data_IF_572125376020
#
_entry.id   IF_572125376020
#
_cell.length_a   1.000
_cell.length_b   1.000
_cell.length_c   1.000
_cell.angle_alpha   90.00
_cell.angle_beta   90.00
_cell.angle_gamma   90.00
#
_symmetry.space_group_name_H-M   'P 1'
#
loop_
_entity.id
_entity.type
_entity.pdbx_description
1 polymer ?
#
# COMPACT_ATOMS: atom_id res chain seq x y z
N UNK A 1 -8.08 -45.33 -26.12
CA UNK A 1 -7.46 -44.58 -25.42
C UNK A 1 -6.33 -45.14 -25.20
N UNK A 2 -5.16 -44.77 -25.43
CA UNK A 2 -4.01 -45.83 -24.77
C UNK A 2 -3.55 -44.82 -23.36
N UNK A 3 -3.00 -45.78 -22.70
CA UNK A 3 -2.93 -45.79 -20.96
C UNK A 3 -2.10 -44.55 -21.12
N UNK A 4 -0.81 -44.52 -21.65
CA UNK A 4 -0.14 -43.26 -22.34
C UNK A 4 -0.42 -42.13 -21.92
N UNK A 5 -1.53 -41.96 -22.65
CA UNK A 5 -1.91 -40.47 -23.01
C UNK A 5 -2.90 -40.18 -21.79
N UNK A 6 -3.39 -41.42 -20.93
CA UNK A 6 -4.80 -41.05 -19.87
C UNK A 6 -3.83 -40.47 -18.09
N UNK A 7 -2.12 -40.92 -18.53
CA UNK A 7 -1.06 -40.40 -17.19
C UNK A 7 -0.46 -39.07 -17.18
N UNK A 8 -0.50 -39.26 -19.04
CA UNK A 8 0.17 -37.55 -19.35
C UNK A 8 -0.90 -36.47 -18.98
N UNK A 9 -2.00 -36.97 -19.00
CA UNK A 9 -3.30 -35.68 -18.74
C UNK A 9 -3.11 -35.57 -17.69
N UNK A 10 -3.32 -36.33 -16.90
CA UNK A 10 -3.45 -37.10 -15.23
C UNK A 10 -2.31 -35.55 -14.73
N UNK A 11 -1.12 -36.20 -15.05
CA UNK A 11 0.06 -35.55 -14.84
C UNK A 11 0.12 -33.79 -14.95
N UNK A 12 -0.68 -33.75 -16.27
CA UNK A 12 -0.62 -32.80 -16.58
C UNK A 12 -1.49 -31.67 -15.70
N UNK A 13 -2.33 -32.42 -15.71
CA UNK A 13 -4.01 -31.57 -14.74
C UNK A 13 -3.12 -31.42 -12.97
N UNK A 14 -2.19 -32.33 -12.57
CA UNK A 14 -1.55 -32.30 -11.26
C UNK A 14 -0.69 -30.99 -11.52
N UNK A 15 0.22 -31.15 -12.55
CA UNK A 15 1.29 -30.05 -12.80
C UNK A 15 0.26 -28.53 -12.73
N UNK A 16 -0.64 -28.68 -13.65
CA UNK A 16 -1.36 -27.62 -14.00
C UNK A 16 -2.04 -26.65 -12.46
N UNK A 17 -2.46 -27.60 -11.61
CA UNK A 17 -3.11 -27.39 -9.84
C UNK A 17 -1.57 -27.05 -9.02
N UNK A 18 -0.93 -27.50 -8.90
CA UNK A 18 0.95 -27.18 -8.17
C UNK A 18 0.81 -25.71 -8.48
N UNK A 19 1.15 -25.79 -9.83
CA UNK A 19 1.49 -24.08 -10.26
C UNK A 19 0.39 -23.12 -9.93
N UNK A 20 -0.44 -23.27 -10.14
CA UNK A 20 -2.00 -22.23 -10.08
C UNK A 20 -1.49 -22.46 -8.32
N UNK A 21 -1.96 -23.11 -7.45
CA UNK A 21 -1.40 -22.67 -6.00
C UNK A 21 -0.20 -22.03 -5.53
N UNK A 22 1.06 -22.51 -6.33
CA UNK A 22 1.53 -21.47 -5.79
C UNK A 22 1.82 -20.07 -6.41
N UNK A 23 1.67 -19.79 -7.37
CA UNK A 23 1.18 -18.92 -8.45
C UNK A 23 0.60 -17.55 -7.39
N UNK A 24 -0.87 -18.56 -6.70
CA UNK A 24 -1.62 -17.85 -5.70
C UNK A 24 -0.57 -16.75 -4.38
N UNK A 25 -0.36 -18.43 -4.32
CA UNK A 25 0.37 -17.52 -2.86
C UNK A 25 1.62 -17.01 -3.07
N UNK A 26 2.31 -17.01 -4.25
CA UNK A 26 3.30 -15.79 -4.80
C UNK A 26 2.59 -14.13 -4.60
N UNK A 27 1.84 -14.37 -5.03
CA UNK A 27 0.95 -13.27 -5.49
C UNK A 27 0.86 -12.36 -4.83
N UNK A 28 0.32 -13.01 -3.60
CA UNK A 28 -0.14 -12.93 -2.04
C UNK A 28 0.99 -12.35 -1.40
N UNK A 29 1.81 -12.69 -1.45
CA UNK A 29 3.14 -12.77 -1.16
C UNK A 29 3.69 -11.35 -1.23
N UNK A 30 3.94 -11.05 -2.60
CA UNK A 30 4.22 -9.80 -3.43
C UNK A 30 3.03 -8.56 -2.75
N UNK A 31 1.80 -8.69 -2.95
CA UNK A 31 1.14 -7.85 -2.07
C UNK A 31 1.16 -7.68 -0.87
N UNK A 32 1.27 -8.19 0.05
CA UNK A 32 2.01 -8.04 1.53
C UNK A 32 2.91 -7.19 1.38
N UNK A 33 4.10 -7.74 0.32
CA UNK A 33 5.25 -6.74 0.53
C UNK A 33 5.25 -5.46 0.05
N UNK A 34 4.37 -5.24 -0.89
CA UNK A 34 4.18 -4.22 -1.40
C UNK A 34 3.36 -3.28 -0.15
N UNK A 35 2.27 -3.69 0.15
CA UNK A 35 1.79 -2.81 0.97
C UNK A 35 2.54 -2.54 2.37
N UNK A 36 3.45 -3.58 2.91
CA UNK A 36 4.54 -2.70 4.07
C UNK A 36 5.36 -2.21 3.84
N UNK A 37 6.13 -2.14 2.42
CA UNK A 37 7.15 -1.00 2.06
C UNK A 37 6.49 0.30 1.55
N UNK A 38 5.04 0.07 1.62
CA UNK A 38 4.42 1.37 1.43
C UNK A 38 4.20 2.46 2.84
N UNK A 39 3.84 1.49 3.90
CA UNK A 39 3.43 1.19 4.94
C UNK A 39 4.73 2.08 5.81
N UNK A 40 5.45 1.11 5.53
CA UNK A 40 7.10 1.80 6.01
C UNK A 40 7.38 3.13 5.44
N UNK A 41 7.53 3.78 3.86
CA UNK A 41 7.68 4.60 3.52
C UNK A 41 6.97 5.96 4.37
N UNK A 42 5.58 5.54 4.15
CA UNK A 42 4.55 6.67 4.89
C UNK A 42 4.88 6.90 6.37
N UNK A 43 5.45 5.57 7.12
CA UNK A 43 5.73 5.93 8.41
C UNK A 43 7.31 6.96 8.21
N UNK A 44 8.08 6.55 7.83
CA UNK A 44 9.75 7.15 7.85
C UNK A 44 9.47 8.82 7.80
N UNK A 45 8.15 9.07 6.50
CA UNK A 45 7.91 10.42 5.79
C UNK A 45 7.11 11.35 7.30
N UNK A 46 6.06 10.82 7.71
CA UNK A 46 5.15 11.09 8.90
C UNK A 46 5.95 11.55 9.59
N UNK A 47 7.11 10.72 10.64
CA UNK A 47 8.14 10.72 11.12
C UNK A 47 9.04 12.45 11.17
N UNK A 48 9.90 11.97 9.99
CA UNK A 48 10.31 13.24 9.42
C UNK A 48 9.61 14.14 9.30
N UNK A 49 8.56 14.70 8.81
CA UNK A 49 7.73 15.78 9.03
C UNK A 49 7.49 16.03 10.22
N UNK A 50 7.41 15.06 11.34
CA UNK A 50 7.07 15.70 12.94
C UNK A 50 7.85 15.90 13.26
N UNK A 51 9.39 15.74 13.60
CA UNK A 51 10.58 15.92 13.87
C UNK A 51 10.57 17.68 13.18
N UNK A 52 10.96 17.75 11.70
CA UNK A 52 10.95 19.47 11.69
C UNK A 52 9.94 20.20 12.08
N UNK A 53 8.54 19.58 12.16
CA UNK A 53 7.48 20.59 12.85
C UNK A 53 7.77 20.81 14.54
N UNK A 54 8.12 19.81 15.00
CA UNK A 54 8.65 19.80 16.12
C UNK A 54 9.49 20.73 16.72
N UNK A 55 10.94 20.98 15.87
CA UNK A 55 12.09 21.61 15.85
C UNK A 55 11.34 23.14 15.39
N UNK A 56 10.27 23.55 14.82
CA UNK A 56 10.53 24.71 14.14
C UNK A 56 10.91 25.07 13.04
N UNK A 57 11.47 24.22 12.20
CA UNK A 57 11.51 24.00 10.39
C UNK A 57 10.65 24.17 9.45
N UNK A 58 11.17 25.14 9.27
CA UNK A 58 9.78 24.73 7.68
C UNK A 58 9.34 23.62 7.11
N UNK A 59 8.11 23.13 6.50
CA UNK A 59 7.72 22.03 6.01
C UNK A 59 7.72 22.45 4.89
N UNK A 60 7.91 21.27 3.63
CA UNK A 60 8.14 20.63 2.61
C UNK A 60 6.78 21.08 2.08
N UNK A 61 6.79 21.84 0.99
CA UNK A 61 5.07 21.61 0.40
C UNK A 61 4.52 20.37 0.20
N UNK A 62 3.42 19.98 0.29
CA UNK A 62 2.52 18.71 -0.42
C UNK A 62 3.08 18.80 -1.42
N UNK A 63 4.34 17.84 -1.95
CA UNK A 63 4.63 17.34 -3.26
C UNK A 63 3.70 16.27 -4.13
N UNK A 64 3.13 17.25 -4.97
CA UNK A 64 2.10 16.36 -6.13
C UNK A 64 2.96 15.52 -6.73
N UNK A 65 4.53 16.04 -7.28
CA UNK A 65 5.59 15.42 -8.04
C UNK A 65 5.59 13.54 -7.15
N UNK A 66 5.67 13.70 -5.58
CA UNK A 66 6.26 12.60 -5.29
C UNK A 66 4.91 11.94 -4.92
N UNK A 67 3.71 12.23 -4.88
CA UNK A 67 2.41 11.67 -4.78
C UNK A 67 1.68 11.67 -3.61
N UNK A 68 2.92 12.58 -2.57
CA UNK A 68 2.70 12.24 -1.17
C UNK A 68 2.36 13.63 -0.70
N UNK A 69 0.88 13.79 -0.18
CA UNK A 69 0.45 14.75 0.49
C UNK A 69 0.34 14.79 2.12
N UNK A 70 0.35 15.69 2.70
CA UNK A 70 -0.09 15.78 3.93
C UNK A 70 -1.03 16.75 4.63
N UNK A 71 -1.65 16.89 5.94
CA UNK A 71 -2.51 17.53 6.68
C UNK A 71 -2.00 17.59 7.93
N UNK A 72 -2.06 18.28 8.86
CA UNK A 72 -1.95 18.57 10.13
C UNK A 72 -3.12 19.18 10.90
N UNK A 73 -3.70 19.10 11.74
CA UNK A 73 -4.85 19.55 12.35
C UNK A 73 -4.58 19.75 13.53
N UNK A 74 -5.02 20.31 14.64
CA UNK A 74 -5.44 20.49 16.02
C UNK A 74 -6.28 18.94 16.63
N UNK A 75 -6.25 18.31 17.37
CA UNK A 75 -7.67 17.61 17.92
C UNK A 75 -7.16 17.65 19.27
N UNK A 76 -8.54 17.57 20.51
CA UNK A 76 -8.96 17.22 21.54
C UNK A 76 -7.83 16.53 22.21
N UNK A 77 -7.23 16.79 23.62
CA UNK A 77 -6.72 15.72 24.13
C UNK A 77 -7.61 14.74 24.24
N UNK A 78 -8.76 14.70 24.67
CA UNK A 78 -9.73 13.69 25.12
C UNK A 78 -9.42 12.51 23.58
N UNK A 79 -9.73 13.08 22.79
CA UNK A 79 -9.79 12.09 21.29
C UNK A 79 -7.91 11.39 21.71
N UNK A 80 -7.17 12.17 21.37
CA UNK A 80 -5.76 11.56 21.53
C UNK A 80 -5.79 10.37 22.14
N UNK A 81 -6.32 10.39 23.56
CA UNK A 81 -6.59 9.64 24.69
C UNK A 81 -7.30 8.06 24.00
N UNK A 82 -8.35 8.53 23.53
CA UNK A 82 -8.72 6.99 22.71
C UNK A 82 -9.25 6.44 21.67
N UNK A 83 -7.59 7.48 20.57
CA UNK A 83 -7.30 7.06 19.37
C UNK A 83 -6.20 6.32 19.49
N UNK A 84 -6.09 5.34 18.50
CA UNK A 84 -4.18 4.67 18.82
C UNK A 84 -3.46 5.88 17.60
N UNK A 85 -2.23 6.15 18.06
CA UNK A 85 -1.57 6.93 17.56
C UNK A 85 -0.91 7.28 16.12
N UNK A 86 -0.82 5.55 15.89
CA UNK A 86 -0.02 5.26 14.00
C UNK A 86 -1.64 4.63 13.92
N UNK A 87 -1.90 4.85 12.56
CA UNK A 87 -3.28 4.17 11.85
C UNK A 87 -3.10 4.14 10.68
N UNK A 88 -2.68 3.26 9.63
CA UNK A 88 -3.03 2.82 8.47
C UNK A 88 -4.55 2.98 7.73
N UNK A 89 -4.86 3.51 6.87
CA UNK A 89 -6.22 2.89 6.11
C UNK A 89 -6.40 3.31 4.76
N UNK A 90 -7.32 2.70 4.14
CA UNK A 90 -7.00 2.89 2.63
C UNK A 90 -8.06 3.67 2.46
N UNK A 91 -8.40 5.23 1.92
CA UNK A 91 -9.41 5.58 2.11
C UNK A 91 -9.27 6.09 0.36
N UNK A 92 -10.92 6.72 0.03
CA UNK A 92 -11.01 7.64 -1.16
C UNK A 92 -10.43 8.93 -0.95
N UNK A 93 -9.66 9.83 -1.46
CA UNK A 93 -9.75 10.82 -1.74
C UNK A 93 -9.10 11.85 -3.32
N UNK A 94 -9.80 12.71 -3.21
CA UNK A 94 -9.77 13.72 -4.29
C UNK A 94 -8.45 14.40 -3.95
N UNK A 95 -7.73 14.05 -5.40
CA UNK A 95 -6.77 14.94 -6.05
C UNK A 95 -7.01 15.90 -6.86
N UNK A 96 -6.68 16.68 -6.53
CA UNK A 96 -6.70 18.25 -7.10
C UNK A 96 -5.57 18.12 -8.63
N UNK A 97 -4.76 17.64 -8.75
CA UNK A 97 -3.82 17.15 -10.26
C UNK A 97 -4.99 16.76 -11.35
N UNK A 98 -5.19 15.42 -10.35
CA UNK A 98 -6.18 14.86 -11.18
C UNK A 98 -7.33 15.22 -11.78
N UNK A 99 -8.13 16.13 -10.81
CA UNK A 99 -9.52 15.96 -10.91
C UNK A 99 -10.37 15.50 -10.47
N UNK A 100 -10.37 14.14 -10.11
CA UNK A 100 -10.79 13.05 -9.73
C UNK A 100 -10.72 12.34 -8.27
N UNK A 101 -11.74 11.95 -7.71
CA UNK A 101 -11.74 10.78 -6.91
C UNK A 101 -10.79 9.47 -7.04
N UNK A 102 -9.55 9.01 -5.92
CA UNK A 102 -8.93 7.79 -6.25
C UNK A 102 -8.62 6.92 -5.11
N UNK A 103 -8.66 6.13 -4.50
CA UNK A 103 -8.00 5.07 -3.51
C UNK A 103 -6.29 5.57 -3.71
N UNK A 104 -6.84 5.77 -1.94
CA UNK A 104 -5.33 6.24 -1.54
C UNK A 104 -4.57 5.35 -0.02
N UNK A 105 -3.81 5.41 0.20
CA UNK A 105 -2.92 4.74 0.85
C UNK A 105 -2.68 5.71 2.12
N UNK A 106 -3.40 5.81 3.63
CA UNK A 106 -2.87 6.76 4.75
C UNK A 106 -2.45 6.38 5.90
N UNK A 107 -1.23 7.56 6.54
CA UNK A 107 -1.39 6.82 7.77
C UNK A 107 -1.42 8.64 8.32
N UNK A 108 -2.04 7.90 9.57
CA UNK A 108 -2.56 8.69 10.32
C UNK A 108 -1.92 8.73 12.44
N UNK A 109 -0.84 9.80 12.05
CA UNK A 109 0.03 9.74 13.49
C UNK A 109 -0.88 10.91 14.14
N UNK A 110 -0.91 10.64 15.63
CA UNK A 110 -0.93 11.68 17.02
C UNK A 110 0.23 12.10 16.94
N UNK A 111 0.26 12.70 17.55
CA UNK A 111 1.71 13.84 18.02
C UNK A 111 1.25 14.31 19.27
N UNK A 112 1.97 15.00 20.15
CA UNK A 112 2.26 16.33 20.82
C UNK A 112 2.86 16.94 21.32
N UNK A 113 2.67 18.37 20.48
CA UNK A 113 3.64 19.69 20.56
C UNK A 113 4.34 19.73 22.45
N UNK A 114 4.88 20.66 22.24
CA UNK A 114 5.72 21.27 23.34
C UNK A 114 5.16 21.99 24.19
N UNK A 115 4.20 22.59 23.39
CA UNK A 115 3.16 23.49 24.43
C UNK A 115 2.20 22.44 25.21
N UNK A 116 1.97 21.22 24.47
CA UNK A 116 1.30 20.48 24.94
C UNK A 116 0.29 20.54 24.67
N UNK A 117 0.17 20.90 23.31
CA UNK A 117 -1.31 20.61 22.62
C UNK A 117 -1.30 19.53 21.64
N UNK A 118 -1.90 18.79 21.33
CA UNK A 118 -2.40 17.54 20.71
C UNK A 118 -2.51 17.67 19.42
N UNK A 119 -1.44 17.17 18.10
CA UNK A 119 -2.15 17.09 16.97
C UNK A 119 -2.28 16.28 15.95
N UNK A 120 -2.94 16.01 14.72
CA UNK A 120 -2.70 14.74 13.88
C UNK A 120 -2.47 15.39 12.70
N UNK A 121 -1.22 13.97 12.30
CA UNK A 121 -0.95 14.38 11.01
C UNK A 121 -1.30 12.97 10.32
N UNK A 122 -2.13 13.12 8.96
CA UNK A 122 -2.64 12.99 7.87
C UNK A 122 -1.83 13.03 6.70
N UNK A 123 -0.72 11.63 6.33
CA UNK A 123 0.19 11.60 5.46
C UNK A 123 -0.72 10.67 4.03
N UNK A 124 -0.93 11.02 2.71
CA UNK A 124 -1.65 10.13 1.85
C UNK A 124 -0.90 10.08 0.89
N UNK A 125 -0.51 8.77 -0.06
CA UNK A 125 -0.51 8.89 -1.31
C UNK A 125 -1.34 8.12 -1.70
N UNK A 126 -1.45 8.02 -3.37
CA UNK A 126 -2.25 7.44 -4.35
C UNK A 126 -1.89 6.11 -4.69
N UNK A 127 -2.84 4.82 -4.09
CA UNK A 127 -2.59 3.77 -4.87
C UNK A 127 -2.83 3.26 -6.20
N UNK A 128 -2.52 3.88 -7.34
CA UNK A 128 -2.71 3.90 -8.26
C UNK A 128 -1.79 3.21 -8.68
N UNK A 129 -0.46 3.11 -8.42
CA UNK A 129 0.86 2.38 -8.81
C UNK A 129 0.41 1.08 -8.28
N UNK A 130 0.04 1.30 -7.21
CA UNK A 130 -0.33 -0.50 -6.88
C UNK A 130 -1.36 -1.00 -7.98
N UNK A 131 -2.61 -1.14 -7.95
CA UNK A 131 -3.50 -1.15 -9.41
C UNK A 131 -2.58 -1.67 -9.97
N UNK A 132 -1.71 -1.12 -11.10
CA UNK A 132 -1.00 -1.28 -11.84
C UNK A 132 0.20 -1.97 -11.95
N UNK A 133 0.61 -2.02 -10.69
CA UNK A 133 1.56 -3.28 -10.55
C UNK A 133 0.94 -4.60 -10.23
N UNK A 134 -0.56 -4.35 -9.13
CA UNK A 134 -1.23 -5.79 -9.54
C UNK A 134 -1.26 -6.50 -10.62
N UNK A 135 -2.10 -5.91 -11.35
CA UNK A 135 -2.38 -5.91 -13.37
C UNK A 135 -1.12 -6.93 -14.01
N UNK A 136 0.02 -6.02 -13.74
CA UNK A 136 1.06 -6.34 -14.10
C UNK A 136 1.97 -7.98 -13.94
N UNK A 137 1.63 -7.96 -12.33
CA UNK A 137 1.75 -9.43 -11.68
C UNK A 137 1.40 -10.35 -12.37
N UNK A 138 -0.19 -10.23 -12.24
CA UNK A 138 -1.03 -10.95 -12.52
C UNK A 138 -0.89 -11.38 -14.40
N UNK A 139 -0.36 -10.56 -15.32
CA UNK A 139 -0.27 -11.16 -16.78
C UNK A 139 0.88 -11.29 -16.52
N UNK A 140 2.11 -11.08 -15.88
CA UNK A 140 3.22 -11.74 -15.74
C UNK A 140 2.80 -14.10 -15.45
N UNK A 141 2.26 -13.79 -14.56
CA UNK A 141 1.60 -15.31 -14.11
C UNK A 141 0.94 -15.63 -14.57
N UNK A 142 -0.09 -15.16 -15.55
CA UNK A 142 -0.70 -15.94 -16.52
C UNK A 142 0.15 -16.09 -17.24
N UNK A 143 0.99 -15.35 -18.10
CA UNK A 143 2.07 -15.93 -19.20
C UNK A 143 3.21 -17.01 -18.63
N UNK A 144 3.40 -16.69 -17.55
CA UNK A 144 4.37 -18.04 -16.84
C UNK A 144 3.69 -19.32 -17.01
N UNK A 145 2.33 -19.23 -16.60
CA UNK A 145 1.46 -20.12 -16.33
C UNK A 145 1.45 -21.35 -18.02
N UNK A 146 1.24 -20.37 -18.98
CA UNK A 146 0.33 -20.81 -20.13
C UNK A 146 1.87 -21.25 -20.24
N UNK A 147 3.52 -20.28 -20.57
CA UNK A 147 4.61 -21.20 -21.13
C UNK A 147 4.85 -22.29 -20.30
N UNK A 148 4.88 -22.64 -19.18
CA UNK A 148 4.88 -23.79 -18.47
C UNK A 148 3.67 -25.18 -18.55
N UNK A 149 2.40 -25.09 -19.46
CA UNK A 149 1.69 -25.83 -19.42
C UNK A 149 1.93 -26.70 -20.94
N UNK A 150 2.52 -25.51 -21.74
CA UNK A 150 3.05 -26.00 -23.38
C UNK A 150 4.63 -26.80 -23.24
#
# INVERSE_FOLDING_TARGET
>A
MKLQNVITFRLSILKAIVIAVWAVCFYFAIIKEINNATDEALTDYAETLITDYLAGETLPESSEISGRQYVIRPIPAGYAARMQHIRYKDTEMFFEQRHRYEQARTITYIFQTDDGQWRELVVFTPSIDKNNIKRAILYWLIALYVVLLV
#
